data_IF_799524793623
#
_entry.id   IF_799524793623
#
_cell.length_a   1.000
_cell.length_b   1.000
_cell.length_c   1.000
_cell.angle_alpha   90.00
_cell.angle_beta   90.00
_cell.angle_gamma   90.00
#
_symmetry.space_group_name_H-M   'P 1'
#
loop_
_entity.id
_entity.type
_entity.pdbx_description
1 polymer ?
#
# COMPACT_ATOMS: atom_id res chain seq x y z
N UNK A 1 -25.03 -13.19 -12.43
CA UNK A 1 -24.83 -13.38 -13.98
C UNK A 1 -24.06 -11.63 -13.65
N UNK A 2 -25.17 -10.74 -13.86
CA UNK A 2 -25.27 -9.42 -13.86
C UNK A 2 -24.43 -8.61 -12.08
N UNK A 3 -25.32 -9.51 -11.31
CA UNK A 3 -24.79 -9.22 -9.92
C UNK A 3 -23.24 -8.72 -10.07
N UNK A 4 -22.67 -9.73 -10.25
CA UNK A 4 -21.08 -9.94 -10.26
C UNK A 4 -19.92 -9.51 -11.35
N UNK A 5 -20.92 -8.87 -12.26
CA UNK A 5 -20.32 -7.99 -13.10
C UNK A 5 -20.09 -6.76 -13.07
N UNK A 6 -21.55 -5.96 -12.24
CA UNK A 6 -21.59 -4.95 -11.58
C UNK A 6 -20.79 -4.48 -10.48
N UNK A 7 -20.80 -5.63 -9.53
CA UNK A 7 -19.54 -5.32 -8.51
C UNK A 7 -18.13 -5.21 -9.17
N UNK A 8 -17.66 -5.71 -10.40
CA UNK A 8 -15.95 -5.96 -10.93
C UNK A 8 -15.91 -4.60 -11.38
N UNK A 9 -17.33 -4.10 -12.34
CA UNK A 9 -16.60 -2.79 -12.68
C UNK A 9 -16.82 -1.52 -11.44
N UNK A 10 -17.54 -1.64 -10.46
CA UNK A 10 -17.35 -0.69 -9.17
C UNK A 10 -16.03 -1.02 -8.64
N UNK A 11 -15.33 -2.66 -8.47
CA UNK A 11 -14.26 -2.38 -7.34
C UNK A 11 -13.06 -1.68 -8.94
N UNK A 12 -13.05 -1.47 -9.91
CA UNK A 12 -11.95 -0.48 -10.89
C UNK A 12 -11.98 0.11 -10.84
N UNK A 13 -13.01 1.10 -10.11
CA UNK A 13 -13.41 2.92 -10.31
C UNK A 13 -12.51 2.97 -8.41
N UNK A 14 -12.55 2.01 -7.63
CA UNK A 14 -12.02 1.72 -6.20
C UNK A 14 -10.33 1.33 -6.27
N UNK A 15 -9.76 0.83 -7.11
CA UNK A 15 -8.41 0.39 -7.73
C UNK A 15 -8.02 1.43 -8.41
N UNK A 16 -8.77 2.51 -9.36
CA UNK A 16 -7.77 3.66 -10.17
C UNK A 16 -7.84 4.59 -8.81
N UNK A 17 -8.64 4.66 -7.68
CA UNK A 17 -8.63 5.69 -6.41
C UNK A 17 -7.85 5.52 -5.60
N UNK A 18 -7.33 4.48 -5.43
CA UNK A 18 -5.83 3.28 -5.00
C UNK A 18 -4.79 3.78 -5.38
N UNK A 19 -4.79 3.82 -7.09
CA UNK A 19 -4.04 3.48 -7.84
C UNK A 19 -3.02 4.98 -7.48
N UNK A 20 -4.08 6.20 -7.78
CA UNK A 20 -3.86 7.38 -7.87
C UNK A 20 -3.45 7.86 -6.65
N UNK A 21 -3.82 7.73 -5.29
CA UNK A 21 -3.89 8.36 -4.17
C UNK A 21 -2.37 7.28 -3.84
N UNK A 22 -2.35 5.88 -3.81
CA UNK A 22 -0.76 5.73 -3.77
C UNK A 22 0.32 5.64 -4.71
N UNK A 23 0.07 6.20 -6.11
CA UNK A 23 0.95 6.94 -6.46
C UNK A 23 1.72 8.02 -6.55
N UNK A 24 0.94 9.13 -5.56
CA UNK A 24 1.81 10.42 -5.12
C UNK A 24 2.26 10.31 -3.86
N UNK A 25 2.12 8.46 -3.29
CA UNK A 25 2.61 8.79 -1.83
C UNK A 25 4.03 8.88 -1.82
N UNK A 26 4.84 8.06 -2.86
CA UNK A 26 6.53 8.55 -2.41
C UNK A 26 6.94 10.36 -2.60
N UNK A 27 6.24 10.89 -3.68
CA UNK A 27 6.32 12.19 -4.05
C UNK A 27 6.29 12.74 -2.59
N UNK A 28 5.01 12.93 -1.94
CA UNK A 28 4.14 13.74 -1.04
C UNK A 28 5.48 13.50 0.37
N UNK A 29 5.67 12.19 0.48
CA UNK A 29 6.72 11.88 1.12
C UNK A 29 8.26 12.02 1.19
N UNK A 30 8.47 12.63 0.20
CA UNK A 30 9.71 13.18 -0.37
C UNK A 30 9.72 14.32 0.20
N UNK A 31 8.48 15.49 -0.70
CA UNK A 31 8.44 16.98 -0.04
C UNK A 31 8.27 17.16 1.08
N UNK A 32 7.47 16.33 2.15
CA UNK A 32 7.83 16.68 3.15
C UNK A 32 9.02 15.94 4.13
N UNK A 33 10.06 15.84 3.31
CA UNK A 33 11.66 15.12 3.95
C UNK A 33 12.58 16.05 4.59
N UNK A 34 13.27 15.19 5.42
CA UNK A 34 13.37 16.38 6.65
C UNK A 34 12.83 16.36 7.71
N UNK A 35 11.26 17.05 7.32
CA UNK A 35 10.44 17.30 8.65
C UNK A 35 10.16 16.65 9.90
N UNK A 36 10.37 15.23 9.38
CA UNK A 36 9.82 14.31 10.28
C UNK A 36 10.73 13.00 9.62
N UNK A 37 10.61 12.09 11.22
CA UNK A 37 11.26 11.22 11.28
C UNK A 37 10.63 9.95 10.53
N UNK A 38 10.76 8.49 10.04
CA UNK A 38 10.50 7.65 9.78
C UNK A 38 9.17 7.07 10.69
N UNK A 39 9.75 6.65 11.65
CA UNK A 39 8.33 6.26 13.16
C UNK A 39 7.51 7.85 12.76
N UNK A 40 7.95 8.92 13.25
CA UNK A 40 6.76 9.99 13.32
C UNK A 40 6.23 10.46 12.47
N UNK A 41 6.62 10.39 10.81
CA UNK A 41 5.55 10.49 9.70
C UNK A 41 4.38 9.03 9.57
N UNK A 42 4.86 8.05 9.78
CA UNK A 42 4.12 6.61 9.90
C UNK A 42 2.87 7.13 11.09
N UNK A 43 3.34 7.37 12.19
CA UNK A 43 2.55 7.43 13.15
C UNK A 43 1.31 8.41 12.90
N UNK A 44 2.00 9.41 12.45
CA UNK A 44 1.18 10.72 12.99
C UNK A 44 0.09 10.86 11.19
N UNK A 45 0.31 9.94 10.09
CA UNK A 45 -0.38 10.03 8.93
C UNK A 45 -1.42 9.02 9.65
N UNK A 46 -1.17 7.73 10.27
CA UNK A 46 -1.95 6.56 10.37
C UNK A 46 -2.81 6.88 11.46
N UNK A 47 -2.32 7.81 12.66
CA UNK A 47 -3.42 8.34 13.09
C UNK A 47 -4.37 9.53 12.63
N UNK A 48 -3.69 10.51 11.86
CA UNK A 48 -5.00 11.19 11.21
C UNK A 48 -6.06 10.21 9.86
N UNK A 49 -5.36 9.63 9.46
CA UNK A 49 -6.09 8.38 8.41
C UNK A 49 -7.18 7.73 9.54
N UNK A 50 -6.93 7.17 10.28
CA UNK A 50 -7.61 6.60 11.31
C UNK A 50 -8.83 7.44 12.23
N UNK A 51 -8.38 8.67 12.30
CA UNK A 51 -9.80 9.56 12.85
C UNK A 51 -10.36 9.83 12.25
N UNK A 52 -9.80 10.36 10.53
CA UNK A 52 -10.74 10.62 9.57
C UNK A 52 -11.97 9.42 9.18
N UNK A 53 -11.12 7.79 9.20
CA UNK A 53 -12.33 7.35 8.94
C UNK A 53 -12.89 6.76 10.00
N UNK A 54 -13.15 6.82 10.98
CA UNK A 54 -13.60 6.71 12.34
C UNK A 54 -14.78 7.20 12.39
N UNK A 55 -15.40 8.46 12.05
CA UNK A 55 -16.94 8.54 12.00
C UNK A 55 -17.70 7.97 11.10
N UNK A 56 -17.49 7.28 10.46
CA UNK A 56 -17.39 6.30 9.42
C UNK A 56 -17.75 4.66 9.88
N UNK A 57 -16.94 4.48 9.95
CA UNK A 57 -16.36 3.44 10.82
C UNK A 57 -17.62 3.08 12.01
N UNK A 58 -18.09 4.12 12.95
CA UNK A 58 -18.66 4.24 14.28
C UNK A 58 -20.38 4.32 13.41
N UNK A 59 -20.81 5.13 12.18
CA UNK A 59 -22.16 4.87 11.68
C UNK A 59 -22.12 3.55 10.97
N UNK A 60 -21.31 2.71 10.43
CA UNK A 60 -21.35 1.92 9.59
C UNK A 60 -21.04 0.64 10.93
N UNK A 61 -20.93 0.50 11.94
CA UNK A 61 -20.93 -0.72 13.30
C UNK A 61 -22.64 -0.35 13.56
N UNK A 62 -22.81 1.21 13.96
CA UNK A 62 -24.44 1.26 13.95
C UNK A 62 -25.06 0.76 13.08
N UNK A 63 -24.97 1.31 11.82
CA UNK A 63 -26.47 0.85 10.46
C UNK A 63 -26.11 -0.82 10.52
N UNK A 64 -25.23 -1.53 10.33
CA UNK A 64 -25.08 -2.94 10.31
C UNK A 64 -24.81 -3.62 11.17
N UNK A 65 -25.47 -2.68 12.67
CA UNK A 65 -25.51 -3.66 13.76
C UNK A 65 -24.16 -4.93 14.29
N UNK A 66 -23.11 -4.63 13.77
CA UNK A 66 -21.86 -5.09 13.78
C UNK A 66 -21.39 -5.04 14.76
N UNK A 67 -21.63 -6.81 15.63
CA UNK A 67 -20.91 -6.94 17.14
C UNK A 67 -19.16 -7.20 16.78
N UNK A 68 -18.76 -6.01 17.64
CA UNK A 68 -16.98 -6.81 16.98
C UNK A 68 -17.09 -7.54 18.77
N UNK A 69 -16.36 -8.25 18.49
CA UNK A 69 -15.41 -9.49 19.41
C UNK A 69 -14.39 -9.33 19.63
N UNK A 70 -13.89 -10.11 20.90
CA UNK A 70 -12.29 -10.01 21.27
C UNK A 70 -11.30 -10.82 20.16
N UNK A 71 -11.65 -11.25 19.14
CA UNK A 71 -11.38 -12.13 18.14
C UNK A 71 -11.07 -10.65 16.84
N UNK A 72 -12.12 -9.87 16.88
CA UNK A 72 -12.05 -9.38 15.53
C UNK A 72 -10.66 -7.97 16.13
N UNK A 73 -10.91 -8.03 17.46
CA UNK A 73 -10.06 -6.64 18.38
C UNK A 73 -8.32 -7.08 18.12
N UNK A 74 -8.37 -8.77 18.43
CA UNK A 74 -6.85 -9.28 18.17
C UNK A 74 -6.72 -9.15 16.48
N UNK A 75 -7.58 -9.48 15.80
CA UNK A 75 -7.73 -9.85 14.39
C UNK A 75 -7.08 -7.98 13.98
N UNK A 76 -7.86 -6.90 14.25
CA UNK A 76 -7.68 -5.93 13.62
C UNK A 76 -6.21 -4.86 14.10
N UNK A 77 -5.64 -5.51 15.66
CA UNK A 77 -4.22 -5.57 16.00
C UNK A 77 -3.33 -6.24 15.41
N UNK A 78 -3.42 -7.28 14.69
CA UNK A 78 -2.80 -8.04 14.26
C UNK A 78 -2.20 -7.68 12.72
N UNK A 79 -3.37 -7.05 11.93
CA UNK A 79 -3.30 -6.46 10.71
C UNK A 79 -2.76 -4.83 10.38
N UNK A 80 -3.19 -4.15 11.38
CA UNK A 80 -2.40 -3.31 11.95
C UNK A 80 -0.39 -2.84 12.25
N UNK A 81 -0.19 -4.35 13.11
CA UNK A 81 1.24 -4.41 13.17
C UNK A 81 1.54 -5.24 12.30
N UNK A 82 1.33 -5.46 11.04
CA UNK A 82 1.60 -6.44 10.31
C UNK A 82 1.97 -5.33 9.12
N UNK A 83 0.68 -4.26 8.59
CA UNK A 83 0.37 -3.79 7.76
C UNK A 83 1.23 -2.15 7.85
N UNK A 84 0.81 -1.59 9.02
CA UNK A 84 1.43 -0.71 9.46
C UNK A 84 2.96 -0.38 10.15
N UNK A 85 2.76 -0.92 10.91
CA UNK A 85 3.94 -0.80 12.24
C UNK A 85 5.08 -1.90 11.75
N UNK A 86 4.83 -2.90 10.68
CA UNK A 86 6.06 -3.37 9.73
C UNK A 86 6.54 -3.06 8.64
N UNK A 87 5.49 -3.01 7.74
CA UNK A 87 5.39 -2.85 6.32
C UNK A 87 5.40 -0.98 6.18
N UNK A 88 4.79 -0.49 7.03
CA UNK A 88 4.45 1.15 6.64
C UNK A 88 5.85 1.80 6.91
N UNK A 89 6.55 1.79 8.21
CA UNK A 89 7.58 1.72 8.89
C UNK A 89 8.74 1.67 8.04
N UNK A 90 9.30 0.65 7.74
CA UNK A 90 10.00 -0.22 6.51
C UNK A 90 9.92 0.72 5.16
N UNK A 91 8.69 0.52 4.73
CA UNK A 91 8.24 1.31 3.48
C UNK A 91 9.22 2.57 3.55
N UNK A 92 8.74 4.14 4.50
CA UNK A 92 9.07 4.80 5.23
C UNK A 92 10.61 5.25 4.97
N UNK A 93 11.31 4.07 5.94
CA UNK A 93 12.82 3.89 6.22
C UNK A 93 13.50 3.75 4.49
N UNK A 94 12.25 2.88 3.44
CA UNK A 94 13.12 2.15 2.11
C UNK A 94 12.60 3.67 1.67
N UNK A 95 11.95 4.83 1.21
CA UNK A 95 11.57 6.49 0.87
C UNK A 95 12.23 6.99 1.04
N UNK A 96 13.29 7.35 2.63
CA UNK A 96 14.39 7.89 3.11
C UNK A 96 15.66 7.63 2.32
N UNK A 97 15.91 5.93 2.20
CA UNK A 97 17.29 5.53 1.49
C UNK A 97 17.09 5.54 0.13
N UNK A 98 16.09 5.68 -0.87
CA UNK A 98 15.87 5.29 -2.54
C UNK A 98 15.34 6.39 -2.85
N UNK A 99 15.67 6.79 -3.99
CA UNK A 99 14.61 7.88 -4.99
C UNK A 99 13.26 6.76 -5.01
N UNK A 100 12.31 8.34 -5.07
CA UNK A 100 11.05 8.16 -5.12
C UNK A 100 10.65 7.07 -5.94
N UNK A 101 10.79 6.74 -7.41
CA UNK A 101 10.88 6.05 -8.49
C UNK A 101 11.05 4.90 -8.12
N UNK A 102 12.57 4.44 -7.57
CA UNK A 102 12.93 3.30 -7.18
C UNK A 102 12.02 2.49 -6.22
N UNK A 103 11.63 3.45 -4.76
CA UNK A 103 10.87 2.74 -4.10
C UNK A 103 9.58 2.81 -4.44
N UNK A 104 8.44 3.40 -5.25
CA UNK A 104 7.83 3.36 -5.60
C UNK A 104 7.25 1.83 -6.58
N UNK A 105 8.44 1.30 -7.82
CA UNK A 105 8.36 0.61 -8.17
C UNK A 105 8.60 -1.00 -7.16
N UNK A 106 9.37 -0.66 -6.61
CA UNK A 106 9.65 -1.73 -5.43
C UNK A 106 8.26 -2.32 -4.92
N UNK A 107 7.70 -1.63 -4.11
CA UNK A 107 6.88 -1.33 -3.27
C UNK A 107 5.56 -2.10 -4.12
N UNK A 108 5.63 -1.43 -5.86
CA UNK A 108 4.80 -1.91 -6.94
C UNK A 108 4.97 -3.76 -7.10
N UNK A 109 5.58 -4.26 -7.21
CA UNK A 109 5.72 -5.82 -6.67
C UNK A 109 4.77 -6.50 -5.56
N UNK A 110 3.72 -5.91 -5.00
CA UNK A 110 3.28 -6.14 -3.71
C UNK A 110 2.61 -7.31 -4.80
N UNK A 111 1.94 -7.25 -5.73
CA UNK A 111 0.63 -8.19 -6.36
C UNK A 111 1.38 -9.47 -6.58
N UNK A 112 2.92 -9.35 -6.94
CA UNK A 112 3.40 -10.63 -6.81
C UNK A 112 3.24 -11.60 -5.26
N UNK A 113 3.46 -10.89 -4.79
CA UNK A 113 3.75 -11.32 -2.72
C UNK A 113 2.03 -11.50 -2.92
N UNK A 114 1.30 -11.02 -3.16
CA UNK A 114 -0.08 -11.10 -2.76
C UNK A 114 -0.76 -11.98 -3.45
N UNK A 115 -0.41 -12.62 -4.62
CA UNK A 115 -1.21 -13.46 -4.90
C UNK A 115 -0.46 -15.04 -4.65
N UNK A 116 0.45 -14.70 -3.61
CA UNK A 116 1.08 -16.00 -3.13
C UNK A 116 0.28 -16.27 -1.69
N UNK A 117 0.05 -15.18 -0.67
CA UNK A 117 -0.69 -15.37 0.08
C UNK A 117 -2.12 -15.34 -0.17
N UNK A 118 -2.29 -14.93 -1.20
CA UNK A 118 -3.86 -15.21 -1.12
C UNK A 118 -4.05 -16.52 -1.81
N UNK A 119 -3.45 -17.45 -2.34
CA UNK A 119 -3.31 -18.72 -2.42
C UNK A 119 -3.69 -19.54 -0.85
N UNK A 120 -2.51 -19.27 -0.12
CA UNK A 120 -2.18 -20.00 1.49
C UNK A 120 -3.03 -19.74 2.15
N UNK A 121 -3.83 -18.06 2.34
CA UNK A 121 -4.90 -17.57 3.23
C UNK A 121 -6.00 -17.74 2.95
N UNK A 122 -6.25 -17.16 1.86
CA UNK A 122 -7.75 -17.03 0.93
C UNK A 122 -8.73 -18.24 0.67
N UNK A 123 -7.75 -18.67 -0.17
CA UNK A 123 -7.53 -19.91 -0.88
C UNK A 123 -7.97 -19.85 -2.18
N UNK A 124 -7.38 -18.76 -2.75
CA UNK A 124 -7.54 -18.56 -4.05
C UNK A 124 -6.37 -19.00 -4.91
N UNK A 125 -7.10 -19.94 -5.70
CA UNK A 125 -6.79 -20.58 -6.97
C UNK A 125 -5.26 -19.71 -7.41
N UNK A 126 -4.20 -20.75 -7.40
CA UNK A 126 -3.13 -20.23 -8.15
C UNK A 126 -2.89 -20.97 -9.71
N UNK A 127 -3.08 -20.34 -11.10
CA UNK A 127 -3.05 -20.60 -11.96
C UNK A 127 -1.46 -20.43 -12.50
N UNK A 128 -0.92 -21.39 -13.21
CA UNK A 128 0.20 -21.40 -14.72
C UNK A 128 0.20 -19.92 -15.09
N UNK A 129 -0.85 -18.86 -15.52
CA UNK A 129 -0.60 -17.81 -15.73
C UNK A 129 -0.11 -16.63 -14.37
N UNK A 130 -0.59 -16.98 -13.09
CA UNK A 130 -0.50 -16.35 -12.23
C UNK A 130 1.19 -16.63 -11.93
N UNK A 131 2.07 -17.77 -12.20
CA UNK A 131 3.26 -18.56 -12.15
C UNK A 131 3.97 -17.51 -13.34
N UNK A 132 3.64 -17.14 -13.99
CA UNK A 132 4.08 -16.41 -15.80
C UNK A 132 4.24 -14.83 -14.90
N UNK A 133 3.20 -13.92 -14.56
CA UNK A 133 2.89 -13.02 -14.45
C UNK A 133 3.91 -12.66 -12.82
N UNK A 134 3.76 -13.63 -12.12
CA UNK A 134 4.98 -13.51 -10.96
C UNK A 134 6.57 -13.64 -11.73
N UNK A 135 7.18 -14.05 -12.51
CA UNK A 135 8.31 -14.53 -13.25
C UNK A 135 8.71 -13.16 -13.90
N UNK A 136 7.32 -12.47 -14.55
CA UNK A 136 7.97 -11.52 -15.49
C UNK A 136 8.01 -10.14 -14.81
N UNK A 137 7.12 -10.26 -13.32
CA UNK A 137 7.23 -9.42 -12.77
C UNK A 137 8.41 -9.46 -11.97
N UNK A 138 9.54 -10.33 -10.90
CA UNK A 138 10.75 -10.38 -10.49
C UNK A 138 11.02 -9.75 -11.25
N UNK A 139 11.31 -10.53 -12.54
CA UNK A 139 12.18 -9.48 -13.58
C UNK A 139 12.06 -8.12 -13.62
N UNK A 140 11.08 -7.81 -13.89
CA UNK A 140 10.85 -6.08 -13.86
C UNK A 140 11.44 -5.53 -12.32
N UNK A 141 11.21 -5.83 -11.58
CA UNK A 141 11.87 -5.93 -10.04
C UNK A 141 13.07 -5.72 -9.86
N UNK A 142 14.17 -6.70 -10.81
CA UNK A 142 15.35 -6.87 -10.66
C UNK A 142 16.02 -6.18 -11.52
N UNK A 143 15.17 -5.34 -12.84
CA UNK A 143 15.75 -4.13 -13.66
C UNK A 143 15.95 -2.80 -12.60
N UNK A 144 14.55 -2.46 -12.02
CA UNK A 144 14.62 -1.40 -11.08
C UNK A 144 15.76 -0.92 -10.46
N UNK A 145 15.78 -2.40 -9.63
CA UNK A 145 16.48 -2.81 -8.25
C UNK A 145 17.58 -2.21 -8.57
N UNK A 146 18.03 -3.27 -10.03
CA UNK A 146 19.83 -2.62 -10.37
C UNK A 146 20.74 -2.70 -9.63
N UNK A 147 20.92 -3.82 -8.84
CA UNK A 147 22.04 -4.68 -7.69
C UNK A 147 23.17 -3.81 -7.78
N UNK A 148 23.53 -4.41 -9.36
CA UNK A 148 25.20 -3.62 -10.17
C UNK A 148 25.29 -2.64 -10.60
N UNK A 149 24.41 -1.98 -10.66
CA UNK A 149 24.89 -0.47 -10.99
C UNK A 149 23.95 0.50 -10.42
N UNK A 150 23.82 0.42 -9.17
CA UNK A 150 22.84 1.19 -8.21
C UNK A 150 22.73 2.70 -8.96
N UNK A 151 21.50 3.30 -8.95
CA UNK A 151 21.35 4.67 -9.13
C UNK A 151 21.92 5.66 -7.78
N UNK A 152 22.14 6.74 -8.55
CA UNK A 152 22.83 7.57 -7.32
C UNK A 152 21.64 8.29 -6.51
N UNK A 153 21.70 7.99 -5.19
CA UNK A 153 20.55 8.26 -4.23
C UNK A 153 20.10 7.02 -3.62
N UNK A 154 20.19 5.86 -4.00
CA UNK A 154 19.69 4.31 -3.41
C UNK A 154 20.86 4.18 -2.92
N UNK A 155 20.17 3.27 -1.88
CA UNK A 155 20.85 2.27 -1.02
C UNK A 155 20.89 0.67 -0.78
N UNK A 156 21.72 0.46 -0.68
CA UNK A 156 21.12 -1.72 -0.66
C UNK A 156 20.06 -1.75 1.08
N UNK A 157 20.79 -1.15 1.68
CA UNK A 157 19.46 -0.83 2.88
C UNK A 157 17.90 -0.15 2.57
N UNK A 158 18.22 0.74 1.97
CA UNK A 158 17.13 1.43 1.14
C UNK A 158 15.78 0.17 0.73
N UNK A 159 16.93 -0.34 -0.86
CA UNK A 159 15.90 -1.62 -1.50
C UNK A 159 15.94 -2.50 -0.13
N UNK A 160 16.32 -2.90 0.84
CA UNK A 160 15.88 -4.12 1.43
C UNK A 160 14.43 -4.07 1.82
N UNK A 161 14.56 -2.36 2.96
CA UNK A 161 13.35 -1.97 3.59
C UNK A 161 12.24 -2.02 3.06
N UNK A 162 12.55 -1.54 1.51
CA UNK A 162 10.81 -0.94 0.68
C UNK A 162 10.89 -2.71 0.31
N UNK A 163 11.66 -3.87 0.27
CA UNK A 163 11.07 -5.06 -0.33
C UNK A 163 10.52 -5.54 0.68
N UNK A 164 10.70 -5.38 1.74
CA UNK A 164 10.30 -6.05 3.02
C UNK A 164 9.08 -5.56 3.04
N UNK A 165 9.02 -3.99 3.03
CA UNK A 165 7.56 -3.74 3.00
C UNK A 165 6.62 -3.73 1.96
N UNK A 166 7.01 -4.33 0.92
CA UNK A 166 6.49 -4.95 0.05
C UNK A 166 5.66 -6.25 0.40
N UNK A 167 6.41 -7.52 0.79
CA UNK A 167 6.04 -8.63 1.12
C UNK A 167 5.34 -8.57 2.29
N UNK A 168 5.67 -7.71 4.10
CA UNK A 168 4.61 -7.50 4.70
C UNK A 168 3.17 -6.57 4.14
N UNK A 169 3.32 -5.76 3.22
CA UNK A 169 1.71 -5.21 2.50
C UNK A 169 0.79 -6.14 1.92
N UNK A 170 1.91 -7.25 1.16
CA UNK A 170 0.94 -8.53 0.32
C UNK A 170 0.43 -8.91 1.73
N UNK A 171 1.16 -9.62 2.55
CA UNK A 171 0.68 -10.29 3.72
C UNK A 171 -0.75 -9.48 4.52
N UNK A 172 -0.57 -8.44 4.63
CA UNK A 172 -1.74 -7.23 5.44
C UNK A 172 -3.13 -7.26 4.24
N UNK A 173 -2.11 -7.32 2.95
CA UNK A 173 -3.33 -7.50 1.85
C UNK A 173 -4.34 -8.83 2.04
N UNK A 174 -3.52 -9.94 1.76
CA UNK A 174 -4.35 -11.04 2.12
C UNK A 174 -4.87 -11.12 3.63
N UNK A 175 -4.38 -10.98 4.62
CA UNK A 175 -5.31 -11.02 6.06
C UNK A 175 -6.55 -10.06 6.00
N UNK A 176 -6.68 -8.92 5.31
CA UNK A 176 -7.46 -7.81 4.76
C UNK A 176 -8.64 -8.43 4.30
N UNK A 177 -8.67 -9.27 3.30
CA UNK A 177 -10.06 -10.21 2.93
C UNK A 177 -10.83 -11.34 4.27
N UNK A 178 -10.11 -11.38 5.36
CA UNK A 178 -10.53 -12.34 5.85
C UNK A 178 -11.82 -12.09 6.90
N UNK A 179 -11.94 -10.98 7.18
CA UNK A 179 -12.71 -10.48 7.97
C UNK A 179 -13.68 -8.92 7.30
N UNK A 180 -13.16 -8.44 6.06
CA UNK A 180 -13.65 -7.36 5.32
C UNK A 180 -15.29 -7.44 5.16
N UNK A 181 -15.91 -8.69 5.13
CA UNK A 181 -17.22 -9.13 4.64
C UNK A 181 -18.18 -8.85 6.21
N UNK A 182 -17.41 -9.29 7.11
CA UNK A 182 -17.98 -8.75 8.45
C UNK A 182 -17.83 -7.75 8.88
N UNK A 183 -16.86 -6.65 9.12
CA UNK A 183 -16.51 -5.80 9.52
C UNK A 183 -16.73 -4.44 8.85
N UNK A 184 -16.57 -5.02 7.41
CA UNK A 184 -16.29 -3.49 6.34
C UNK A 184 -14.64 -2.80 6.00
N UNK A 185 -14.79 -2.22 5.14
CA UNK A 185 -13.40 -1.50 5.21
C UNK A 185 -12.81 -0.36 6.12
N UNK A 186 -13.99 0.28 6.16
CA UNK A 186 -14.07 1.10 7.44
C UNK A 186 -13.57 1.04 8.70
N UNK A 187 -14.20 -0.08 8.96
CA UNK A 187 -13.92 -0.46 10.41
C UNK A 187 -12.94 -0.76 10.41
N UNK A 188 -12.03 -1.86 9.66
CA UNK A 188 -11.11 -2.67 9.39
C UNK A 188 -9.73 -1.95 9.30
N UNK A 189 -9.91 -0.70 8.61
CA UNK A 189 -8.88 0.96 8.21
C UNK A 189 -8.78 1.08 9.56
N UNK A 190 -9.93 1.96 9.84
CA UNK A 190 -9.97 2.81 11.28
C UNK A 190 -9.51 1.96 12.40
N UNK A 191 -9.82 0.97 12.86
CA UNK A 191 -9.54 0.29 13.94
C UNK A 191 -8.14 -0.36 13.81
N UNK A 192 -7.44 -0.83 12.96
CA UNK A 192 -6.03 -1.11 12.73
C UNK A 192 -5.49 0.03 12.27
N UNK A 193 -5.47 0.93 11.97
CA UNK A 193 -5.01 2.48 11.66
C UNK A 193 -4.60 3.22 13.35
N UNK A 194 -5.61 3.24 14.11
CA UNK A 194 -5.30 3.94 15.57
C UNK A 194 -4.94 2.75 16.45
N UNK A 195 -5.12 1.76 16.14
CA UNK A 195 -4.22 0.52 17.30
C UNK A 195 -2.91 0.72 16.64
N UNK A 196 -2.51 0.83 15.52
CA UNK A 196 -1.07 0.98 15.04
C UNK A 196 -0.39 2.36 15.60
N UNK A 197 -1.03 3.21 14.97
CA UNK A 197 -0.76 4.26 15.40
C UNK A 197 -0.23 4.59 17.28
N UNK A 198 -1.21 4.08 17.99
CA UNK A 198 -0.80 3.64 19.58
C UNK A 198 0.15 2.82 19.44
N UNK A 199 0.70 1.79 19.16
CA UNK A 199 2.15 1.22 18.86
C UNK A 199 3.35 2.41 18.51
N UNK A 200 2.75 2.77 17.64
CA UNK A 200 3.88 3.35 16.85
C UNK A 200 4.39 4.67 17.62
N UNK A 201 3.40 5.26 18.65
CA UNK A 201 3.58 6.05 19.45
C UNK A 201 4.57 5.87 20.53
N UNK A 202 4.45 4.75 21.30
CA UNK A 202 4.78 3.95 22.17
C UNK A 202 6.25 3.79 21.68
N UNK A 203 7.01 3.29 20.37
CA UNK A 203 8.09 2.84 19.98
C UNK A 203 8.96 4.71 19.80
N UNK A 204 8.01 5.61 19.23
CA UNK A 204 8.89 7.23 19.32
C UNK A 204 9.27 7.75 20.53
N UNK A 205 8.21 7.26 21.55
CA UNK A 205 8.41 7.30 22.63
C UNK A 205 9.92 7.03 23.76
N UNK A 206 9.27 5.23 23.43
CA UNK A 206 10.89 4.75 24.20
C UNK A 206 11.81 4.85 22.83
N UNK A 207 11.87 5.53 22.00
CA UNK A 207 13.29 5.36 21.24
C UNK A 207 13.65 7.42 22.08
N UNK A 208 13.09 7.94 22.52
CA UNK A 208 13.02 9.70 22.34
C UNK A 208 13.38 9.82 21.07
N UNK A 209 12.26 9.80 20.09
CA UNK A 209 12.15 10.42 19.20
C UNK A 209 10.86 11.66 19.40
N UNK A 210 11.09 12.60 18.41
CA UNK A 210 10.10 13.80 19.15
C UNK A 210 8.49 13.21 18.24
N UNK A 211 7.22 13.86 19.30
CA UNK A 211 5.99 12.86 18.75
C UNK A 211 6.11 14.55 17.41
N UNK A 212 5.45 15.60 17.76
CA UNK A 212 5.20 16.79 17.14
C UNK A 212 5.82 17.50 16.55
N UNK A 213 7.38 17.63 16.79
CA UNK A 213 8.40 18.67 15.99
C UNK A 213 8.18 18.56 14.38
N UNK A 214 8.63 19.44 13.79
CA UNK A 214 8.64 19.65 12.19
C UNK A 214 7.35 19.72 12.08
N UNK A 215 6.13 19.67 12.52
CA UNK A 215 4.85 20.32 12.17
C UNK A 215 4.91 21.70 11.86
N UNK A 216 5.15 22.12 10.85
CA UNK A 216 4.96 23.39 11.00
C UNK A 216 3.96 23.66 9.37
N UNK A 217 3.96 25.16 9.62
CA UNK A 217 3.05 25.23 8.11
C UNK A 217 3.25 24.96 6.62
N UNK A 218 4.40 24.63 6.56
CA UNK A 218 5.25 24.22 5.66
C UNK A 218 5.10 22.51 5.23
N UNK A 219 4.41 21.96 6.85
CA UNK A 219 5.34 20.00 6.64
C UNK A 219 3.56 20.10 6.62
N UNK A 220 2.71 20.85 7.12
CA UNK A 220 1.26 20.41 7.67
C UNK A 220 0.46 19.81 6.40
N UNK A 221 0.64 20.72 5.10
CA UNK A 221 0.05 20.05 3.66
C UNK A 221 0.35 19.00 3.49
N UNK A 222 1.42 19.04 3.53
CA UNK A 222 2.17 17.19 3.12
C UNK A 222 1.40 16.07 4.32
N UNK A 223 1.45 16.13 5.68
CA UNK A 223 1.00 15.59 6.58
C UNK A 223 -0.46 15.09 6.22
N UNK A 224 -1.26 16.38 6.10
CA UNK A 224 -2.60 16.39 5.62
C UNK A 224 -2.93 15.66 4.70
N UNK A 225 -2.49 15.69 3.16
CA UNK A 225 -2.49 15.06 2.12
C UNK A 225 -2.14 13.38 2.36
N UNK A 226 -1.31 12.93 3.09
CA UNK A 226 -0.46 11.92 3.20
C UNK A 226 -1.72 11.20 4.23
N UNK A 227 -2.19 11.44 5.64
CA UNK A 227 -3.14 11.37 6.35
C UNK A 227 -4.73 11.11 5.70
N UNK A 228 -5.15 11.95 4.97
CA UNK A 228 -6.47 11.83 4.82
C UNK A 228 -6.35 11.23 3.45
N UNK A 229 -5.71 11.74 2.32
CA UNK A 229 -5.74 11.05 1.02
C UNK A 229 -5.22 9.82 0.70
N UNK A 230 -4.31 10.04 1.00
CA UNK A 230 -3.16 8.76 0.48
C UNK A 230 -3.68 7.93 1.64
N UNK A 231 -3.66 8.15 3.38
CA UNK A 231 -4.40 6.86 4.50
C UNK A 231 -5.43 6.71 4.37
N UNK A 232 -6.39 7.66 4.68
CA UNK A 232 -7.94 7.55 4.55
C UNK A 232 -8.79 7.30 3.35
N UNK A 233 -8.28 8.14 2.78
CA UNK A 233 -9.34 7.68 1.18
C UNK A 233 -9.02 6.37 0.55
N UNK A 234 -7.15 6.69 0.18
CA UNK A 234 -6.73 5.60 -0.38
C UNK A 234 -6.85 3.84 -0.15
N UNK A 235 -6.43 3.92 1.21
CA UNK A 235 -6.49 2.99 2.09
C UNK A 235 -7.93 2.27 1.90
N UNK A 236 -9.49 2.96 2.26
CA UNK A 236 -10.70 2.80 2.47
C UNK A 236 -10.94 2.29 0.43
N UNK A 237 -10.36 2.66 -0.05
CA UNK A 237 -10.65 2.28 -1.53
C UNK A 237 -10.09 0.88 -2.09
N UNK A 238 -9.09 0.68 -1.13
CA UNK A 238 -8.05 -0.10 -1.60
C UNK A 238 -8.71 -1.68 -0.33
N UNK A 239 -9.15 -1.30 0.09
CA UNK A 239 -9.91 -2.49 1.15
C UNK A 239 -11.49 -2.84 0.69
N UNK A 240 -12.01 -1.74 0.04
CA UNK A 240 -13.30 -1.75 -0.90
C UNK A 240 -13.06 -2.70 -1.66
N UNK A 241 -12.17 -2.44 -2.94
CA UNK A 241 -11.00 -3.80 -3.93
C UNK A 241 -11.19 -5.07 -3.66
N UNK A 242 -10.64 -4.77 -2.38
CA UNK A 242 -10.63 -6.27 -1.90
C UNK A 242 -11.91 -7.32 -1.42
N UNK A 243 -12.41 -6.44 -0.82
CA UNK A 243 -14.11 -6.65 -0.55
C UNK A 243 -14.87 -7.24 -2.06
N UNK A 244 -14.92 -6.54 -2.55
CA UNK A 244 -15.65 -6.70 -4.16
C UNK A 244 -15.03 -7.33 -4.91
N UNK A 245 -13.55 -7.59 -5.28
CA UNK A 245 -13.19 -8.13 -6.33
C UNK A 245 -11.68 -9.13 -5.98
N UNK A 246 -11.52 -9.72 -4.41
CA UNK A 246 -10.64 -10.23 -3.97
C UNK A 246 -9.16 -9.25 -4.04
N UNK A 247 -8.05 -9.97 -2.97
CA UNK A 247 -7.06 -9.43 -2.34
C UNK A 247 -6.03 -8.90 -3.85
N UNK A 248 -6.13 -10.16 -5.19
CA UNK A 248 -5.20 -10.62 -5.77
C UNK A 248 -5.91 -9.85 -6.89
N UNK A 249 -7.11 -8.96 -7.08
CA UNK A 249 -7.90 -8.32 -8.28
C UNK A 249 -7.53 -6.84 -7.83
N UNK A 250 -7.21 -6.66 -6.47
CA UNK A 250 -7.15 -5.33 -5.88
C UNK A 250 -5.79 -4.90 -5.75
N UNK A 251 -5.01 -5.64 -5.63
CA UNK A 251 -3.42 -5.77 -5.81
C UNK A 251 -3.29 -4.97 -7.36
N UNK A 252 -4.15 -5.35 -8.15
CA UNK A 252 -3.41 -4.55 -9.60
C UNK A 252 -3.44 -2.51 -9.38
N UNK A 253 -4.15 -2.26 -8.40
CA UNK A 253 -3.74 -1.07 -8.35
C UNK A 253 -2.16 -0.72 -8.29
N UNK A 254 -1.48 -1.59 -7.71
CA UNK A 254 0.14 -1.42 -7.37
C UNK A 254 0.79 -1.28 -9.19
N UNK A 255 -0.19 -1.94 -9.97
CA UNK A 255 0.65 -2.04 -11.48
C UNK A 255 0.49 -0.95 -11.53
N UNK A 256 -0.39 0.06 -11.50
CA UNK A 256 -0.97 1.76 -12.03
C UNK A 256 -0.06 2.27 -11.60
N UNK A 257 0.17 2.02 -9.92
CA UNK A 257 0.85 3.22 -9.64
C UNK A 257 2.18 3.38 -9.88
N UNK A 258 3.24 2.66 -10.40
CA UNK A 258 4.76 3.17 -10.71
C UNK A 258 4.41 4.10 -11.97
N UNK A 259 3.83 3.99 -12.95
CA UNK A 259 3.05 5.07 -13.70
C UNK A 259 3.02 6.38 -13.31
N UNK A 260 2.25 6.48 -12.46
CA UNK A 260 1.92 7.61 -12.08
C UNK A 260 3.41 8.76 -10.85
N UNK A 261 3.58 7.47 -10.11
CA UNK A 261 5.14 7.79 -9.63
C UNK A 261 6.04 8.10 -10.27
N UNK A 262 6.47 7.62 -10.95
CA UNK A 262 8.04 7.94 -12.26
C UNK A 262 7.79 9.19 -12.66
N UNK A 263 6.55 9.25 -14.00
CA UNK A 263 6.00 10.58 -13.96
C UNK A 263 6.21 11.67 -12.98
N UNK A 264 5.67 11.96 -12.23
CA UNK A 264 5.58 12.84 -10.59
C UNK A 264 7.38 12.84 -10.65
N UNK A 265 7.96 11.54 -10.44
CA UNK A 265 9.25 11.65 -9.67
C UNK A 265 9.74 12.93 -10.93
N UNK A 266 9.83 12.69 -11.31
CA UNK A 266 10.50 13.30 -12.64
C UNK A 266 9.97 14.81 -12.67
N UNK A 267 8.60 15.16 -12.93
CA UNK A 267 8.53 16.25 -13.11
C UNK A 267 8.43 17.27 -11.87
N UNK A 268 8.34 16.71 -10.66
CA UNK A 268 8.32 17.20 -9.54
C UNK A 268 9.67 17.53 -8.57
N UNK A 269 9.94 16.12 -8.45
CA UNK A 269 11.27 15.95 -7.71
C UNK A 269 12.76 15.91 -8.63
N UNK A 270 12.44 15.86 -9.85
CA UNK A 270 14.05 15.93 -10.74
C UNK A 270 14.25 14.55 -11.07
N UNK A 271 13.79 13.55 -10.57
CA UNK A 271 14.82 12.54 -10.64
C UNK A 271 14.72 11.62 -11.74
N UNK A 272 16.06 11.80 -12.30
CA UNK A 272 16.49 11.12 -13.75
C UNK A 272 15.93 9.53 -13.83
N UNK A 273 15.48 9.80 -15.12
CA UNK A 273 14.38 8.13 -15.91
C UNK A 273 15.27 7.18 -16.33
N UNK A 274 16.00 6.99 -15.98
CA UNK A 274 16.36 5.72 -16.44
C UNK A 274 16.27 4.45 -17.12
N UNK A 275 16.75 4.58 -18.58
CA UNK A 275 16.71 3.14 -19.11
C UNK A 275 15.75 1.47 -18.03
N UNK A 276 16.39 1.57 -17.25
CA UNK A 276 16.06 0.07 -16.58
C UNK A 276 14.77 0.27 -15.55
N UNK A 277 14.83 1.26 -15.19
CA UNK A 277 13.44 1.44 -14.96
C UNK A 277 12.41 1.58 -15.47
N UNK A 278 12.45 2.13 -16.69
CA UNK A 278 11.37 2.43 -17.63
C UNK A 278 11.23 0.86 -18.31
N UNK A 279 12.33 0.33 -18.64
CA UNK A 279 12.23 -1.37 -19.14
C UNK A 279 11.66 -2.25 -17.89
N UNK A 280 11.80 -1.63 -16.19
CA UNK A 280 11.06 -2.76 -15.71
C UNK A 280 9.54 -2.38 -15.65
N UNK A 281 9.37 -0.70 -15.50
CA UNK A 281 7.80 -0.97 -15.59
C UNK A 281 7.65 -1.18 -16.24
N UNK A 282 7.56 -1.47 -17.59
CA UNK A 282 7.03 -1.99 -18.42
C UNK A 282 6.62 -3.65 -18.24
N UNK A 283 7.88 -4.24 -18.13
CA UNK A 283 7.78 -5.59 -17.64
C UNK A 283 6.60 -6.09 -16.76
N UNK A 284 6.35 -5.09 -15.49
CA UNK A 284 5.21 -4.80 -14.49
C UNK A 284 4.36 -4.71 -15.12
N UNK A 285 4.07 -3.91 -15.82
CA UNK A 285 3.02 -3.60 -16.89
C UNK A 285 2.44 -4.58 -17.73
N UNK A 286 3.42 -5.69 -17.78
CA UNK A 286 2.92 -6.37 -19.07
C UNK A 286 2.57 -7.70 -18.21
N UNK A 287 2.98 -8.04 -16.97
CA UNK A 287 2.45 -9.04 -16.20
C UNK A 287 1.29 -8.64 -15.49
N UNK A 288 0.99 -7.60 -15.30
CA UNK A 288 -0.30 -7.11 -15.04
C UNK A 288 -1.17 -7.12 -15.84
N UNK A 289 -1.41 -6.64 -17.42
CA UNK A 289 -2.21 -7.10 -18.74
C UNK A 289 -2.24 -8.64 -18.60
N UNK A 290 -1.66 -9.26 -18.42
CA UNK A 290 -1.64 -10.87 -18.78
C UNK A 290 -2.61 -11.10 -17.77
N UNK A 291 -2.58 -10.92 -16.42
CA UNK A 291 -3.57 -11.19 -15.12
C UNK A 291 -4.51 -10.39 -15.00
N UNK A 292 -5.29 -9.06 -15.60
CA UNK A 292 -6.26 -8.63 -15.56
C UNK A 292 -7.03 -9.30 -16.89
N UNK A 293 -6.70 -9.54 -18.22
CA UNK A 293 -6.96 -10.04 -19.75
C UNK A 293 -7.39 -11.35 -18.92
N UNK A 294 -6.69 -12.58 -18.33
CA UNK A 294 -7.13 -13.68 -18.01
C UNK A 294 -7.82 -13.69 -16.90
N UNK A 295 -8.36 -12.92 -16.21
CA UNK A 295 -8.91 -12.93 -15.32
C UNK A 295 -10.53 -12.74 -15.78
N UNK A 296 -10.60 -11.98 -16.76
CA UNK A 296 -11.80 -12.08 -17.66
C UNK A 296 -12.08 -13.15 -18.77
N UNK A 297 -11.18 -14.20 -19.02
CA UNK A 297 -11.41 -15.47 -19.45
C UNK A 297 -12.02 -16.82 -18.95
N UNK A 298 -11.40 -16.39 -17.84
CA UNK A 298 -11.93 -17.67 -16.82
C UNK A 298 -12.94 -17.86 -16.37
N UNK A 299 -14.24 -17.05 -16.85
CA UNK A 299 -15.43 -16.85 -17.10
C UNK A 299 -16.29 -17.52 -18.33
#
# INVERSE_FOLDING_TARGET
MRTKEKNIDKSFIFVLITAFCFGTMEIALKLGGGSFSALQITFLRFLIGGLFLLPFAVRDVKKKGIKITKGDIIYITILGTVGICISMTCFQLGVINCNANTAAVIISSNPVFTMIFAHYIVKEPFTVRKAIVLVISIIGLIFVADPVDMAEGNTSKGLLYTFIAAVMFALYTALGKLRVAKLGGMVQNSGSFLIAAVIELVIVLVKGDTVISGITLHSLPVLLYTGIVVTGIGYFAYLKAIELSGPSNASVAFFIKPVIAVILAQIILGEPLRWNIVFGVCLILIGSLINILGARHNK
#
